data_IF_931103267328
#
_entry.id   IF_931103267328
#
_cell.length_a   1.000
_cell.length_b   1.000
_cell.length_c   1.000
_cell.angle_alpha   90.00
_cell.angle_beta   90.00
_cell.angle_gamma   90.00
#
_symmetry.space_group_name_H-M   'P 1'
#
loop_
_entity.id
_entity.type
_entity.pdbx_description
1 polymer ?
#
# COMPACT_ATOMS: atom_id res chain seq x y z
N UNK A 1 37.88 41.32 -53.23
CA UNK A 1 36.52 41.30 -51.82
C UNK A 1 36.33 39.92 -51.68
N UNK A 2 36.84 39.96 -50.49
CA UNK A 2 36.21 38.18 -50.13
C UNK A 2 35.30 38.56 -49.24
N UNK A 3 34.04 37.56 -49.28
CA UNK A 3 33.08 37.39 -48.25
C UNK A 3 33.26 36.41 -47.24
N UNK A 4 32.79 37.09 -45.87
CA UNK A 4 33.48 36.58 -44.63
C UNK A 4 32.58 35.13 -44.54
N UNK A 5 33.32 33.87 -44.47
CA UNK A 5 32.09 32.70 -44.12
C UNK A 5 32.13 33.01 -42.67
N UNK A 6 30.56 32.47 -42.33
CA UNK A 6 29.45 32.71 -41.25
C UNK A 6 30.03 31.12 -40.67
N UNK A 7 30.93 30.50 -39.30
CA UNK A 7 30.84 29.48 -38.77
C UNK A 7 29.48 29.74 -37.85
N UNK A 8 28.42 29.10 -37.95
CA UNK A 8 26.95 28.94 -37.07
C UNK A 8 27.86 28.20 -35.36
N UNK A 9 26.86 28.96 -34.40
CA UNK A 9 27.85 28.23 -32.94
C UNK A 9 27.47 26.74 -33.31
N UNK A 10 27.85 25.50 -32.81
CA UNK A 10 27.63 24.09 -32.52
C UNK A 10 26.35 23.72 -31.82
N UNK A 11 25.37 23.47 -32.48
CA UNK A 11 24.28 22.86 -32.00
C UNK A 11 24.84 21.53 -30.95
N UNK A 12 23.84 22.25 -29.58
CA UNK A 12 24.32 21.29 -28.90
C UNK A 12 23.96 19.62 -29.25
N UNK A 13 24.81 18.52 -28.56
CA UNK A 13 24.26 17.65 -28.93
C UNK A 13 23.12 16.97 -27.85
N UNK A 14 22.32 17.13 -28.51
CA UNK A 14 21.22 16.40 -27.40
C UNK A 14 21.56 14.56 -26.95
N UNK A 15 22.71 15.29 -25.33
CA UNK A 15 22.83 13.27 -25.39
C UNK A 15 21.40 13.25 -24.12
N UNK A 16 20.83 12.37 -25.34
CA UNK A 16 19.61 11.09 -24.86
C UNK A 16 20.12 10.31 -23.43
N UNK A 17 19.59 10.44 -22.37
CA UNK A 17 19.82 10.32 -20.97
C UNK A 17 18.60 9.33 -21.26
N UNK A 18 19.21 8.02 -21.89
CA UNK A 18 17.81 6.85 -21.26
C UNK A 18 17.90 6.63 -20.03
N UNK A 19 17.06 6.70 -19.53
CA UNK A 19 16.74 6.13 -17.97
C UNK A 19 16.77 4.80 -17.95
N UNK A 20 17.87 4.32 -16.91
CA UNK A 20 17.83 2.79 -16.35
C UNK A 20 16.26 2.33 -16.10
N UNK A 21 16.14 1.12 -16.65
CA UNK A 21 14.34 0.59 -16.68
C UNK A 21 15.13 -0.69 -15.46
N UNK A 22 14.63 -0.52 -14.26
CA UNK A 22 14.94 -1.64 -13.35
C UNK A 22 13.21 -2.39 -13.24
N UNK A 23 13.44 -3.66 -12.40
CA UNK A 23 12.28 -4.08 -12.02
C UNK A 23 11.20 -3.69 -10.99
N UNK A 24 9.93 -3.95 -10.78
CA UNK A 24 9.77 -3.35 -10.06
C UNK A 24 9.77 -3.62 -8.56
N UNK A 25 10.48 -4.77 -8.72
CA UNK A 25 10.93 -5.44 -7.42
C UNK A 25 12.00 -4.87 -6.65
N UNK A 26 13.01 -4.43 -7.69
CA UNK A 26 14.29 -3.77 -7.33
C UNK A 26 13.75 -2.65 -7.20
N UNK A 27 12.76 -1.65 -7.99
CA UNK A 27 12.60 -0.02 -7.21
C UNK A 27 12.08 -0.23 -6.19
N UNK A 28 11.17 -0.79 -5.85
CA UNK A 28 10.48 -1.07 -4.29
C UNK A 28 11.40 -1.62 -3.62
N UNK A 29 12.61 -2.18 -3.59
CA UNK A 29 13.62 -2.58 -2.84
C UNK A 29 14.74 -1.98 -2.29
N UNK A 30 15.18 -0.37 -3.54
CA UNK A 30 15.54 0.51 -2.92
C UNK A 30 15.59 1.01 -1.65
N UNK A 31 16.44 1.52 -0.74
CA UNK A 31 16.87 2.03 0.66
C UNK A 31 15.92 2.98 1.11
N UNK A 32 14.75 2.92 1.96
CA UNK A 32 14.03 3.69 2.25
C UNK A 32 14.53 5.05 2.89
N UNK A 33 14.16 5.91 3.07
CA UNK A 33 14.85 7.72 3.54
C UNK A 33 14.65 7.41 5.00
N UNK A 34 15.85 7.59 5.44
CA UNK A 34 16.31 7.88 7.00
C UNK A 34 15.07 9.35 7.71
N UNK A 35 14.35 8.79 8.55
CA UNK A 35 13.54 9.62 9.43
C UNK A 35 13.92 9.79 10.81
N UNK A 36 14.26 11.57 10.78
CA UNK A 36 14.85 11.36 12.34
C UNK A 36 13.47 12.19 13.06
N UNK A 37 13.51 12.19 14.34
CA UNK A 37 12.61 13.37 15.54
C UNK A 37 13.08 13.68 16.18
N UNK A 38 12.93 14.71 16.12
CA UNK A 38 13.46 15.86 17.73
C UNK A 38 13.23 15.25 18.34
N UNK A 39 14.60 15.15 19.27
CA UNK A 39 14.48 14.50 20.88
C UNK A 39 13.43 14.69 21.51
N UNK A 40 12.88 16.09 21.68
CA UNK A 40 12.41 16.88 22.28
C UNK A 40 11.07 17.07 22.07
N UNK A 41 9.98 16.16 21.32
CA UNK A 41 8.77 16.59 20.74
C UNK A 41 7.70 17.12 22.14
N UNK A 42 7.20 18.30 22.05
CA UNK A 42 6.29 18.88 23.35
C UNK A 42 5.48 17.85 23.83
N UNK A 43 5.13 17.50 24.90
CA UNK A 43 4.48 16.22 25.77
C UNK A 43 3.24 16.85 26.04
N UNK A 44 2.61 17.70 25.25
CA UNK A 44 1.36 17.87 24.74
C UNK A 44 0.38 16.65 24.57
N UNK A 45 0.42 15.20 24.64
CA UNK A 45 -0.33 14.46 25.22
C UNK A 45 -2.06 15.49 24.82
N UNK A 46 -2.25 16.23 23.83
CA UNK A 46 -3.78 16.48 23.84
C UNK A 46 -3.99 15.28 23.88
N UNK A 47 -4.87 14.88 24.74
CA UNK A 47 -5.94 13.94 25.49
C UNK A 47 -6.43 14.00 24.06
N UNK A 48 -6.17 12.44 23.75
CA UNK A 48 -6.93 12.21 22.57
C UNK A 48 -8.73 11.44 22.63
N UNK A 49 -9.04 12.50 22.78
CA UNK A 49 -10.24 11.95 23.97
C UNK A 49 -11.75 11.29 22.87
N UNK A 50 -11.00 11.32 21.47
CA UNK A 50 -12.34 10.79 20.79
C UNK A 50 -11.68 9.31 21.23
N UNK A 51 -12.63 9.32 22.08
CA UNK A 51 -12.55 7.33 21.85
C UNK A 51 -13.84 7.24 21.37
N UNK A 52 -13.33 6.39 19.92
CA UNK A 52 -14.20 5.80 19.38
C UNK A 52 -13.69 3.81 19.05
N UNK A 53 -14.67 3.83 19.81
CA UNK A 53 -14.81 1.86 19.96
C UNK A 53 -15.25 1.71 18.87
N UNK A 54 -14.28 1.09 17.86
CA UNK A 54 -15.02 -0.09 17.28
C UNK A 54 -15.69 -1.27 17.85
N UNK A 55 -16.82 -1.69 17.44
CA UNK A 55 -17.61 -2.56 18.19
C UNK A 55 -16.58 -4.00 18.91
N UNK A 56 -15.88 -4.22 19.98
CA UNK A 56 -14.89 -5.31 20.08
C UNK A 56 -14.16 -5.60 18.88
N UNK A 57 -12.61 -4.52 19.35
CA UNK A 57 -11.53 -5.34 18.08
C UNK A 57 -10.70 -6.30 18.46
N UNK A 58 -10.91 -7.56 17.73
CA UNK A 58 -9.57 -8.55 17.89
C UNK A 58 -8.58 -7.96 17.19
N UNK A 59 -7.17 -8.17 17.83
CA UNK A 59 -5.73 -7.65 16.76
C UNK A 59 -4.98 -8.95 16.80
N UNK A 60 -4.76 -9.14 15.46
CA UNK A 60 -3.49 -10.71 15.06
C UNK A 60 -2.58 -9.82 14.18
N UNK A 61 -1.99 -10.72 14.42
CA UNK A 61 -0.57 -10.83 13.57
C UNK A 61 -1.27 -11.03 12.00
N UNK A 62 -0.39 -10.41 11.17
CA UNK A 62 -0.99 -10.67 9.84
C UNK A 62 0.62 -11.75 9.34
N UNK A 63 0.28 -13.02 9.59
CA UNK A 63 1.84 -13.57 9.21
C UNK A 63 1.42 -14.21 7.78
N UNK A 64 0.53 -14.10 7.04
CA UNK A 64 0.62 -14.29 5.70
C UNK A 64 1.00 -13.14 4.60
N UNK A 65 1.56 -12.27 5.38
CA UNK A 65 1.96 -10.58 4.64
C UNK A 65 3.67 -10.86 4.86
N UNK A 66 4.16 -11.23 4.32
CA UNK A 66 5.56 -11.50 4.40
C UNK A 66 6.19 -11.29 3.14
N UNK A 67 7.52 -10.95 2.87
CA UNK A 67 7.95 -11.34 1.64
C UNK A 67 8.02 -12.57 0.53
N UNK A 68 8.34 -13.53 1.72
CA UNK A 68 8.12 -14.69 0.32
C UNK A 68 6.36 -15.30 -0.13
N UNK A 69 5.73 -14.77 0.80
CA UNK A 69 4.34 -15.03 0.41
C UNK A 69 4.32 -13.63 -1.24
N UNK A 70 4.50 -12.67 -0.87
CA UNK A 70 3.72 -11.39 -1.38
C UNK A 70 4.87 -11.38 -2.73
N UNK A 71 6.33 -12.22 -2.76
CA UNK A 71 6.94 -12.11 -3.46
C UNK A 71 6.63 -13.36 -4.53
N UNK A 72 5.98 -14.44 -3.97
CA UNK A 72 5.52 -15.37 -5.34
C UNK A 72 4.19 -15.08 -5.59
N UNK A 73 3.10 -14.41 -4.79
CA UNK A 73 1.74 -14.08 -5.10
C UNK A 73 2.10 -12.85 -6.27
N UNK A 74 3.06 -12.10 -6.18
CA UNK A 74 3.02 -11.27 -7.54
C UNK A 74 4.31 -11.14 -8.41
N UNK A 75 4.90 -12.75 -8.31
CA UNK A 75 5.91 -12.61 -9.10
C UNK A 75 6.15 -12.29 -10.61
N UNK A 76 5.00 -11.93 -11.22
CA UNK A 76 4.92 -11.70 -12.72
C UNK A 76 4.86 -10.03 -12.98
N UNK A 77 4.17 -9.43 -11.71
CA UNK A 77 4.32 -8.08 -11.70
C UNK A 77 5.69 -7.77 -10.89
N UNK A 78 5.99 -8.11 -9.91
CA UNK A 78 6.99 -7.95 -9.37
C UNK A 78 8.19 -7.84 -10.30
N UNK A 79 8.42 -8.44 -11.39
CA UNK A 79 8.78 -8.50 -12.82
C UNK A 79 9.56 -7.79 -13.89
N UNK A 80 8.24 -7.04 -13.86
CA UNK A 80 7.45 -5.63 -14.59
C UNK A 80 8.49 -4.79 -14.28
N UNK A 81 9.11 -4.17 -15.79
CA UNK A 81 10.10 -2.95 -16.12
C UNK A 81 9.43 -1.78 -15.75
N UNK A 82 9.90 -1.12 -14.91
CA UNK A 82 9.49 0.35 -14.48
C UNK A 82 10.77 1.46 -15.02
N UNK A 83 10.43 2.98 -14.76
CA UNK A 83 11.36 3.75 -15.08
C UNK A 83 11.83 3.93 -13.40
N UNK A 84 13.03 4.21 -12.91
CA UNK A 84 13.47 4.95 -11.61
C UNK A 84 13.00 5.71 -11.52
N UNK A 85 12.64 6.19 -10.29
CA UNK A 85 11.60 7.74 -9.68
C UNK A 85 12.83 8.69 -10.09
N UNK A 86 12.44 9.96 -10.93
CA UNK A 86 13.59 10.85 -11.05
C UNK A 86 13.33 11.82 -10.21
N UNK A 87 12.00 11.75 -9.14
CA UNK A 87 11.90 12.96 -8.43
C UNK A 87 12.04 12.46 -6.77
N UNK A 88 12.20 11.57 -6.16
CA UNK A 88 12.06 10.92 -4.87
C UNK A 88 13.19 11.94 -4.53
N UNK A 89 13.13 12.47 -3.27
CA UNK A 89 13.86 12.93 -2.76
C UNK A 89 14.52 11.95 -1.56
N UNK A 90 15.80 11.82 -1.77
CA UNK A 90 16.53 10.67 -0.88
C UNK A 90 17.88 11.59 0.25
N UNK A 91 17.40 11.55 1.25
CA UNK A 91 17.43 12.15 2.20
C UNK A 91 16.92 12.00 3.70
N UNK A 92 17.15 12.52 4.83
CA UNK A 92 17.11 12.75 5.96
C UNK A 92 15.98 13.29 6.19
N UNK A 93 14.86 12.99 6.51
CA UNK A 93 13.64 13.60 6.82
C UNK A 93 13.31 13.84 8.44
N UNK A 94 13.12 15.01 9.00
CA UNK A 94 12.48 15.49 9.90
C UNK A 94 10.96 14.99 10.44
N UNK A 95 10.57 14.70 11.08
CA UNK A 95 9.31 14.41 11.01
C UNK A 95 9.15 14.18 12.55
N UNK A 96 8.74 15.72 13.37
CA UNK A 96 8.26 16.28 14.10
C UNK A 96 6.84 16.08 14.02
N UNK A 97 5.78 15.97 13.55
CA UNK A 97 4.86 16.56 13.21
C UNK A 97 3.98 16.01 11.89
N UNK A 98 2.92 15.99 11.94
CA UNK A 98 1.88 15.37 10.72
C UNK A 98 1.94 15.91 9.39
N UNK A 99 2.23 17.16 9.33
CA UNK A 99 2.52 17.85 8.13
C UNK A 99 3.96 17.21 7.74
N UNK A 100 4.85 17.25 8.25
CA UNK A 100 5.97 17.08 7.92
C UNK A 100 6.17 15.53 7.73
N UNK A 101 5.22 14.56 8.35
CA UNK A 101 5.23 13.32 7.60
C UNK A 101 4.52 13.42 6.80
N UNK A 102 3.51 13.85 6.20
CA UNK A 102 2.73 14.33 4.49
C UNK A 102 3.54 14.37 4.01
N UNK A 103 4.50 15.59 4.38
CA UNK A 103 5.61 16.08 2.94
C UNK A 103 6.39 15.37 2.70
N UNK A 104 7.31 14.21 3.85
CA UNK A 104 7.85 12.93 3.44
C UNK A 104 7.08 12.13 2.38
N UNK A 105 5.84 11.37 2.72
CA UNK A 105 5.85 10.83 2.05
C UNK A 105 4.82 11.38 0.69
N UNK A 106 4.84 12.53 0.14
CA UNK A 106 4.57 13.22 -0.81
C UNK A 106 5.94 13.84 -1.80
N UNK A 107 7.14 13.90 -0.88
CA UNK A 107 8.06 14.00 -1.71
C UNK A 107 9.37 13.04 -1.96
N UNK A 108 8.99 11.62 -1.13
CA UNK A 108 9.53 10.26 -1.48
C UNK A 108 8.91 9.76 -1.52
N UNK A 109 8.05 9.06 -1.16
CA UNK A 109 7.73 7.85 -0.72
C UNK A 109 5.98 7.83 -2.26
N UNK A 110 5.71 8.63 -2.12
CA UNK A 110 4.38 8.92 -3.50
C UNK A 110 5.28 9.13 -5.02
N UNK A 111 6.56 9.51 -5.13
CA UNK A 111 6.87 9.08 -6.63
C UNK A 111 7.73 8.10 -6.44
N UNK A 112 8.23 7.03 -5.66
CA UNK A 112 9.01 5.71 -5.85
C UNK A 112 7.65 4.57 -5.90
N UNK A 113 6.59 5.03 -5.37
CA UNK A 113 4.96 3.94 -5.74
C UNK A 113 4.57 4.16 -7.22
N UNK A 114 4.45 5.51 -7.75
CA UNK A 114 3.48 5.70 -8.63
C UNK A 114 3.96 5.24 -9.98
N UNK A 115 5.04 4.53 -10.51
CA UNK A 115 5.43 3.72 -11.77
C UNK A 115 4.93 2.43 -11.50
N UNK A 116 5.29 2.06 -10.31
CA UNK A 116 5.20 0.71 -9.92
C UNK A 116 3.78 0.31 -9.87
N UNK A 117 2.86 0.66 -9.15
CA UNK A 117 1.21 0.93 -9.02
C UNK A 117 1.14 1.04 -10.35
N UNK A 118 0.80 2.12 -11.06
CA UNK A 118 0.37 2.40 -12.40
C UNK A 118 0.64 0.76 -13.07
N UNK A 119 1.80 -0.04 -13.52
CA UNK A 119 2.29 -0.81 -13.65
C UNK A 119 1.79 -2.37 -13.40
N UNK A 120 2.08 -2.36 -12.10
CA UNK A 120 1.04 -2.99 -11.28
C UNK A 120 -0.49 -3.42 -11.35
N UNK A 121 -0.93 -2.19 -11.57
CA UNK A 121 -2.74 -1.89 -11.25
C UNK A 121 -3.24 -1.88 -13.64
N UNK A 122 -2.15 -2.16 -14.35
CA UNK A 122 -2.07 -2.57 -15.39
C UNK A 122 -2.28 -4.01 -15.89
N UNK A 123 -1.12 -4.43 -15.42
CA UNK A 123 -0.80 -6.43 -15.29
C UNK A 123 -2.04 -6.89 -14.50
N UNK A 124 -2.65 -6.03 -13.54
CA UNK A 124 -4.06 -6.77 -12.35
C UNK A 124 -5.01 -6.68 -13.56
N UNK A 125 -4.87 -5.87 -13.78
CA UNK A 125 -6.43 -5.76 -14.68
C UNK A 125 -6.57 -6.54 -16.02
N UNK A 126 -5.19 -6.21 -16.81
CA UNK A 126 -4.77 -7.58 -17.72
C UNK A 126 -5.57 -8.81 -17.53
N UNK A 127 -5.03 -9.62 -16.35
CA UNK A 127 -4.97 -10.65 -16.02
C UNK A 127 -6.23 -11.05 -15.51
N UNK A 128 -7.65 -10.18 -15.96
CA UNK A 128 -8.76 -10.63 -14.96
C UNK A 128 -9.76 -9.45 -16.30
N UNK A 129 -9.46 -9.34 -17.41
CA UNK A 129 -9.93 -8.49 -18.30
C UNK A 129 -10.76 -7.43 -17.70
N UNK A 130 -9.81 -6.59 -16.70
CA UNK A 130 -10.25 -5.10 -15.96
C UNK A 130 -9.51 -3.86 -16.36
N UNK A 131 -10.21 -2.81 -16.93
CA UNK A 131 -9.32 -1.69 -16.54
C UNK A 131 -9.67 -0.77 -15.38
N UNK A 132 -8.34 -1.09 -14.40
CA UNK A 132 -8.56 0.04 -13.15
C UNK A 132 -8.27 1.27 -13.59
N UNK A 133 -8.79 2.23 -13.39
CA UNK A 133 -8.72 3.81 -12.75
C UNK A 133 -6.81 3.84 -12.32
N UNK A 134 -6.77 5.02 -12.79
CA UNK A 134 -5.30 5.72 -12.36
C UNK A 134 -5.81 5.85 -10.50
N UNK A 135 -4.20 4.91 -10.29
CA UNK A 135 -4.33 5.03 -8.53
C UNK A 135 -3.34 6.62 -7.96
N UNK A 136 -4.11 7.50 -7.05
CA UNK A 136 -3.30 8.29 -6.99
C UNK A 136 -3.53 8.60 -5.76
N UNK A 137 -2.27 9.08 -5.00
CA UNK A 137 -1.95 9.48 -3.01
C UNK A 137 -2.64 11.06 -3.54
N UNK A 138 -3.62 11.33 -2.30
CA UNK A 138 -4.26 12.39 -2.14
C UNK A 138 -4.32 12.69 -0.40
N UNK A 139 -4.58 13.83 -0.22
CA UNK A 139 -4.63 14.10 1.61
C UNK A 139 -6.18 13.69 1.54
N UNK A 140 -6.30 13.15 3.02
CA UNK A 140 -7.39 12.19 2.97
C UNK A 140 -8.78 13.06 3.08
N UNK A 141 -9.87 12.54 2.34
CA UNK A 141 -11.49 13.04 2.60
C UNK A 141 -11.80 12.58 3.83
N UNK A 142 -12.41 14.04 4.73
CA UNK A 142 -13.07 13.89 5.65
C UNK A 142 -14.57 13.05 5.14
N UNK A 143 -14.60 11.82 6.33
CA UNK A 143 -15.54 10.89 6.82
C UNK A 143 -16.21 11.34 8.13
N UNK A 144 -17.33 11.65 8.00
CA UNK A 144 -17.81 12.13 9.19
C UNK A 144 -16.87 12.80 10.03
N UNK A 145 -16.38 13.93 10.08
CA UNK A 145 -15.80 15.19 10.94
C UNK A 145 -14.29 14.32 10.71
N UNK A 146 -13.94 13.37 10.52
CA UNK A 146 -12.73 12.64 10.67
C UNK A 146 -11.66 12.04 9.32
N UNK A 147 -10.68 12.76 9.57
CA UNK A 147 -9.90 12.51 8.10
C UNK A 147 -8.28 11.81 8.51
N UNK A 148 -8.19 10.87 7.65
CA UNK A 148 -7.27 9.95 7.26
C UNK A 148 -6.08 11.08 7.08
N UNK A 149 -4.78 10.74 7.13
CA UNK A 149 -3.83 11.60 7.03
C UNK A 149 -3.40 12.20 5.30
N UNK A 150 -3.03 10.91 4.93
CA UNK A 150 -3.33 10.50 3.37
C UNK A 150 -4.35 9.45 2.99
N UNK A 151 -5.02 9.16 1.69
CA UNK A 151 -5.63 8.22 1.26
C UNK A 151 -4.51 7.71 -0.26
N UNK A 152 -4.71 6.16 -0.58
CA UNK A 152 -4.49 6.29 -2.15
C UNK A 152 -6.14 5.56 -2.70
N UNK A 153 -6.55 6.63 -3.55
CA UNK A 153 -7.71 6.63 -4.38
C UNK A 153 -7.73 5.85 -5.94
N UNK A 154 -8.71 5.48 -6.74
CA UNK A 154 -8.86 4.72 -7.85
C UNK A 154 -9.97 6.15 -8.36
N UNK A 155 -9.20 7.05 -9.16
CA UNK A 155 -9.33 7.69 -10.43
C UNK A 155 -9.25 9.26 -9.13
N UNK A 156 -9.65 10.16 -10.11
CA UNK A 156 -8.74 11.55 -10.09
C UNK A 156 -9.92 12.34 -9.62
N UNK A 157 -11.35 11.73 -9.72
CA UNK A 157 -12.58 12.44 -9.11
C UNK A 157 -12.98 12.44 -7.87
N UNK A 158 -13.81 13.44 -7.21
CA UNK A 158 -14.21 13.71 -5.56
C UNK A 158 -14.91 12.90 -5.08
N UNK A 159 -15.42 11.88 -5.86
CA UNK A 159 -15.92 10.55 -5.23
C UNK A 159 -14.96 9.15 -5.79
N UNK A 160 -13.89 9.59 -6.04
CA UNK A 160 -13.18 8.45 -6.09
C UNK A 160 -13.13 7.65 -5.05
N UNK A 161 -12.89 6.13 -5.68
CA UNK A 161 -13.15 5.19 -4.59
C UNK A 161 -11.76 4.98 -3.37
N UNK A 162 -11.93 5.02 -2.35
CA UNK A 162 -10.57 5.05 -1.80
C UNK A 162 -9.94 3.34 -0.95
N UNK A 163 -8.73 3.70 -1.57
CA UNK A 163 -8.81 2.51 -2.21
C UNK A 163 -7.46 1.69 -0.51
N UNK A 164 -6.93 2.21 0.05
CA UNK A 164 -6.16 2.58 1.18
C UNK A 164 -6.11 3.41 2.13
N UNK A 165 -6.40 3.59 3.83
CA UNK A 165 -6.27 4.74 4.12
C UNK A 165 -4.84 4.63 4.86
N UNK A 166 -4.68 6.24 5.38
CA UNK A 166 -3.41 6.37 6.47
C UNK A 166 -3.33 7.13 7.62
N UNK A 167 -2.60 6.75 8.55
CA UNK A 167 -2.68 7.37 9.70
C UNK A 167 -1.08 7.79 9.93
N UNK A 168 -0.76 8.94 10.09
CA UNK A 168 0.92 9.64 10.51
C UNK A 168 0.95 9.66 11.92
N UNK A 169 1.73 8.89 12.51
CA UNK A 169 1.42 9.53 14.41
C UNK A 169 2.68 10.18 14.95
N UNK A 170 2.99 11.13 15.55
CA UNK A 170 3.84 11.39 16.19
C UNK A 170 4.76 10.48 16.83
N UNK A 171 6.15 11.30 16.21
CA UNK A 171 7.40 10.47 16.78
C UNK A 171 7.71 10.11 18.23
N UNK A 172 7.62 8.88 18.43
CA UNK A 172 8.17 8.46 19.92
C UNK A 172 6.92 8.15 20.40
N UNK A 173 5.44 8.32 20.18
CA UNK A 173 4.30 8.33 20.64
C UNK A 173 3.77 6.91 20.80
N UNK A 174 4.24 6.02 20.01
CA UNK A 174 3.75 4.83 19.81
C UNK A 174 4.52 3.51 18.77
N UNK A 175 4.70 2.68 19.05
CA UNK A 175 5.11 1.57 18.47
C UNK A 175 4.36 0.17 18.32
N UNK A 176 4.70 -0.46 17.35
CA UNK A 176 3.88 -2.05 17.39
C UNK A 176 4.24 -2.49 18.34
N UNK A 177 5.27 -3.03 18.74
CA UNK A 177 5.70 -3.87 20.18
C UNK A 177 4.78 -3.64 21.47
N UNK A 178 4.00 -2.19 21.55
CA UNK A 178 3.00 -1.97 22.80
C UNK A 178 2.07 -2.67 22.64
N UNK A 179 1.95 -3.17 21.63
CA UNK A 179 0.13 -4.05 20.70
C UNK A 179 0.22 -5.18 22.11
N UNK A 180 0.90 -5.99 22.06
CA UNK A 180 0.83 -7.32 23.08
C UNK A 180 1.52 -6.84 24.71
N UNK A 181 1.73 -5.75 24.93
CA UNK A 181 2.88 -5.08 26.32
C UNK A 181 1.73 -4.80 27.31
N UNK A 182 2.00 -4.31 28.16
CA UNK A 182 1.39 -3.49 29.55
C UNK A 182 0.56 -1.88 29.07
N UNK A 183 1.12 -1.86 28.02
CA UNK A 183 0.01 -0.73 27.54
C UNK A 183 -0.30 -0.93 26.11
N UNK A 184 -1.48 -2.02 26.22
CA UNK A 184 -2.04 -2.73 25.06
C UNK A 184 -2.71 -1.69 25.10
N UNK A 185 -3.66 -1.12 25.66
CA UNK A 185 -4.82 -0.75 25.98
C UNK A 185 -5.28 0.50 25.39
N UNK A 186 -3.83 1.59 25.39
CA UNK A 186 -3.74 2.62 24.71
C UNK A 186 -2.68 2.43 23.51
N UNK A 187 -2.24 1.77 23.00
CA UNK A 187 -1.57 0.61 21.79
C UNK A 187 -2.25 0.30 21.07
N UNK A 188 -3.73 0.26 21.33
CA UNK A 188 -4.89 0.02 20.12
C UNK A 188 -5.46 0.96 20.19
N UNK A 189 -5.38 2.32 20.55
CA UNK A 189 -6.38 3.87 20.14
C UNK A 189 -5.49 3.94 18.49
N UNK A 190 -4.97 3.63 17.75
CA UNK A 190 -4.05 4.51 16.38
C UNK A 190 -5.05 3.20 15.67
N UNK A 191 -4.57 1.53 15.79
CA UNK A 191 -5.74 0.89 15.32
C UNK A 191 -7.14 1.10 15.60
N UNK A 192 -7.71 1.05 16.59
CA UNK A 192 -8.81 1.78 16.60
C UNK A 192 -9.39 2.69 15.55
N UNK A 193 -8.82 3.79 15.43
CA UNK A 193 -8.77 4.78 14.39
C UNK A 193 -8.64 4.32 12.72
N UNK A 194 -7.44 3.56 12.71
CA UNK A 194 -7.36 2.92 11.43
C UNK A 194 -8.32 2.57 10.89
N UNK A 195 -8.80 1.17 12.06
CA UNK A 195 -10.58 0.47 11.61
C UNK A 195 -11.47 1.25 11.00
N UNK A 196 -11.35 2.18 11.81
CA UNK A 196 -12.57 2.88 12.06
C UNK A 196 -12.39 3.86 10.47
N UNK A 197 -11.31 4.66 10.14
CA UNK A 197 -11.27 4.98 8.66
C UNK A 197 -11.36 3.72 7.41
N UNK A 198 -10.75 2.67 7.73
CA UNK A 198 -11.15 1.60 7.22
C UNK A 198 -12.58 0.91 6.54
N UNK A 199 -13.49 1.27 7.43
CA UNK A 199 -14.79 1.39 7.37
C UNK A 199 -15.80 2.15 6.91
N UNK A 200 -15.18 3.26 7.29
CA UNK A 200 -15.63 4.57 6.47
C UNK A 200 -15.30 4.73 5.33
N UNK A 201 -14.42 4.61 4.94
CA UNK A 201 -13.53 4.62 3.84
C UNK A 201 -14.33 3.77 2.28
N UNK A 202 -15.07 2.60 3.20
CA UNK A 202 -15.51 1.28 2.71
C UNK A 202 -13.89 0.83 1.92
N UNK A 203 -12.88 0.56 3.00
CA UNK A 203 -12.09 -0.17 2.11
C UNK A 203 -11.00 -1.32 3.40
N UNK A 204 -10.53 -2.01 2.93
CA UNK A 204 -10.41 -3.32 4.02
C UNK A 204 -8.28 -2.69 4.62
N UNK A 205 -8.39 -1.94 4.16
CA UNK A 205 -6.44 -1.97 3.74
C UNK A 205 -6.34 -0.39 4.47
N UNK A 206 -5.61 -0.51 5.39
CA UNK A 206 -4.28 0.57 5.81
C UNK A 206 -3.28 0.83 6.12
N UNK A 207 -2.53 1.69 6.67
CA UNK A 207 -1.13 1.96 7.47
C UNK A 207 -1.24 2.63 8.62
N UNK A 208 -0.89 2.45 9.56
CA UNK A 208 -0.24 2.95 10.68
C UNK A 208 1.69 3.91 9.96
N UNK A 209 2.12 5.08 10.40
CA UNK A 209 3.27 5.21 9.71
C UNK A 209 3.53 6.23 10.97
N UNK A 210 5.37 5.98 11.51
CA UNK A 210 6.04 6.01 12.86
C UNK A 210 7.29 6.53 12.02
N UNK A 211 8.20 7.24 12.87
CA UNK A 211 9.55 7.07 12.14
C UNK A 211 10.14 5.93 12.63
N UNK A 212 10.01 5.17 12.98
CA UNK A 212 10.42 3.71 13.07
C UNK A 212 10.24 2.99 11.94
N UNK A 213 9.12 2.41 11.72
CA UNK A 213 7.90 1.80 10.83
C UNK A 213 6.97 2.23 10.45
N UNK A 214 6.33 1.27 9.53
CA UNK A 214 4.93 1.44 8.99
C UNK A 214 4.11 -0.28 9.28
N UNK A 215 3.19 0.22 9.81
CA UNK A 215 2.43 -0.82 10.09
C UNK A 215 1.38 -1.12 9.48
N UNK A 216 1.38 -1.86 8.69
CA UNK A 216 0.17 -2.56 7.27
C UNK A 216 -0.86 -3.14 8.09
N UNK A 217 -2.47 -2.55 8.00
CA UNK A 217 -3.51 -3.60 8.56
C UNK A 217 -4.30 -3.58 7.63
N UNK A 218 -4.84 -5.07 7.73
CA UNK A 218 -6.19 -5.74 7.20
C UNK A 218 -7.62 -5.50 7.86
N UNK A 219 -8.60 -4.94 7.83
CA UNK A 219 -9.85 -5.36 8.33
C UNK A 219 -10.27 -7.02 7.82
N UNK A 220 -10.69 -7.68 8.65
CA UNK A 220 -11.12 -9.08 8.29
C UNK A 220 -12.62 -9.04 8.29
N UNK A 221 -13.69 -9.86 7.54
CA UNK A 221 -14.79 -9.64 8.00
C UNK A 221 -15.84 -9.11 6.57
N UNK A 222 -16.94 -8.39 7.21
CA UNK A 222 -17.75 -7.62 6.33
C UNK A 222 -17.30 -6.23 6.88
N UNK A 223 -16.49 -5.72 6.10
CA UNK A 223 -15.70 -4.31 5.97
C UNK A 223 -16.94 -3.17 6.24
N UNK A 224 -18.43 -3.48 5.80
CA UNK A 224 -19.50 -2.55 6.57
C UNK A 224 -20.43 -2.84 6.81
N UNK A 225 -20.56 -4.04 7.50
CA UNK A 225 -21.19 -4.28 8.86
C UNK A 225 -20.53 -3.82 10.16
N UNK A 226 -20.81 -2.69 10.87
CA UNK A 226 -20.46 -1.78 11.56
C UNK A 226 -20.69 -2.40 12.78
N UNK A 227 -22.54 -3.28 12.89
CA UNK A 227 -22.43 -3.97 13.86
C UNK A 227 -21.97 -5.54 14.60
N UNK A 228 -21.04 -5.42 13.68
CA UNK A 228 -20.30 -6.95 13.90
C UNK A 228 -18.87 -6.39 14.39
N UNK A 229 -18.39 -7.42 15.61
CA UNK A 229 -17.02 -7.43 15.65
C UNK A 229 -16.03 -7.16 14.82
N UNK A 230 -15.02 -6.00 15.08
CA UNK A 230 -13.77 -5.33 14.15
C UNK A 230 -12.62 -6.62 13.97
N UNK A 231 -12.55 -7.44 13.10
CA UNK A 231 -10.90 -8.28 13.37
C UNK A 231 -9.75 -7.31 12.32
N UNK A 232 -8.85 -6.70 13.41
CA UNK A 232 -7.59 -6.18 12.54
C UNK A 232 -6.20 -7.42 12.68
N UNK A 233 -5.40 -7.42 11.47
CA UNK A 233 -4.81 -8.07 11.31
C UNK A 233 -3.81 -6.46 11.55
N UNK A 234 -2.40 -7.08 11.43
CA UNK A 234 -1.51 -6.64 11.41
C UNK A 234 0.14 -7.00 11.19
N UNK A 235 0.89 -5.89 10.48
CA UNK A 235 2.34 -6.47 10.07
C UNK A 235 3.22 -5.28 10.21
N UNK A 236 3.74 -4.96 11.13
CA UNK A 236 4.91 -4.69 11.19
C UNK A 236 6.40 -4.22 10.22
N UNK A 237 6.87 -3.29 9.56
CA UNK A 237 7.89 -3.05 8.80
C UNK A 237 8.58 -1.91 9.11
N UNK A 238 10.09 -2.18 9.57
CA UNK A 238 10.88 -0.97 9.96
C UNK A 238 11.37 -0.40 8.70
N UNK A 239 11.70 0.66 8.87
CA UNK A 239 12.19 1.38 7.58
C UNK A 239 13.50 1.26 7.13
N UNK A 240 14.51 0.52 8.16
CA UNK A 240 15.71 0.13 7.67
C UNK A 240 15.76 -1.23 6.68
N UNK A 241 14.52 -1.33 6.99
CA UNK A 241 13.84 -3.07 5.80
C UNK A 241 14.40 -2.50 4.32
N UNK A 242 15.29 -3.48 3.33
CA UNK A 242 15.84 -2.49 2.15
C UNK A 242 16.30 -4.30 1.74
N UNK A 243 16.29 -3.96 0.37
CA UNK A 243 17.15 -5.49 -0.54
C UNK A 243 15.70 -6.29 -1.10
N UNK A 244 16.57 -6.39 -1.91
CA UNK A 244 15.33 -7.59 -2.95
C UNK A 244 14.77 -8.92 -2.39
N UNK A 245 15.11 -9.15 -1.14
CA UNK A 245 14.81 -10.23 -0.37
C UNK A 245 13.98 -9.59 0.46
N UNK A 246 13.52 -8.67 0.82
CA UNK A 246 13.46 -8.03 2.53
C UNK A 246 11.73 -7.51 2.08
N UNK A 247 11.00 -7.81 2.81
CA UNK A 247 9.71 -6.36 2.98
C UNK A 247 9.77 -4.90 3.23
N UNK A 248 9.66 -4.46 2.40
CA UNK A 248 10.09 -3.15 2.36
C UNK A 248 9.15 -2.20 2.22
N UNK A 249 9.11 -1.00 3.49
CA UNK A 249 7.78 0.24 3.14
C UNK A 249 7.44 0.04 2.12
N UNK A 250 8.27 0.50 1.11
CA UNK A 250 7.67 0.60 -0.37
C UNK A 250 6.62 -0.68 -0.95
N UNK A 251 7.28 -1.89 -1.04
CA UNK A 251 6.85 -3.46 -1.42
C UNK A 251 5.27 -3.15 -0.28
N UNK A 252 5.48 -2.90 0.50
CA UNK A 252 4.16 -3.07 1.74
C UNK A 252 3.09 -2.25 1.19
N UNK A 253 3.48 -1.07 0.94
CA UNK A 253 2.35 -0.25 0.37
C UNK A 253 2.17 -0.71 -0.62
N UNK A 254 2.68 -0.65 -1.48
CA UNK A 254 2.45 -1.24 -2.93
C UNK A 254 1.41 -2.33 -3.21
N UNK A 255 1.43 -3.68 -2.01
CA UNK A 255 0.91 -4.27 -2.20
C UNK A 255 -0.35 -4.41 -1.14
N UNK A 256 -0.43 -3.45 -0.40
CA UNK A 256 -1.50 -3.24 0.00
C UNK A 256 -2.18 -2.36 -1.27
N UNK A 257 -2.20 -1.59 -1.85
CA UNK A 257 -2.68 -1.03 -3.14
C UNK A 257 -3.44 -1.97 -4.62
N UNK A 258 -2.50 -2.96 -4.34
CA UNK A 258 -2.39 -4.52 -5.42
C UNK A 258 -4.02 -5.19 -4.88
N UNK A 259 -3.97 -5.34 -3.75
CA UNK A 259 -4.56 -6.01 -2.70
C UNK A 259 -6.17 -5.48 -3.03
N UNK A 260 -6.12 -4.15 -2.27
CA UNK A 260 -7.44 -3.27 -2.18
C UNK A 260 -7.87 -3.15 -3.91
N UNK A 261 -7.46 -3.27 -5.07
CA UNK A 261 -7.73 -2.87 -6.34
C UNK A 261 -8.59 -4.36 -7.00
N UNK A 262 -7.62 -5.83 -5.91
CA UNK A 262 -8.48 -6.90 -6.36
C UNK A 262 -9.94 -6.57 -5.54
N UNK A 263 -9.61 -5.97 -4.94
CA UNK A 263 -11.11 -6.03 -3.95
C UNK A 263 -11.86 -4.85 -4.47
N UNK A 264 -11.53 -3.74 -5.42
CA UNK A 264 -12.50 -3.11 -6.20
C UNK A 264 -12.63 -3.96 -7.29
N UNK A 265 -12.32 -4.86 -8.12
CA UNK A 265 -12.72 -6.11 -8.99
C UNK A 265 -13.74 -6.67 -8.83
N UNK A 266 -13.34 -7.57 -7.80
CA UNK A 266 -14.15 -8.03 -6.56
C UNK A 266 -15.63 -8.00 -6.17
N UNK A 267 -15.92 -6.38 -6.11
CA UNK A 267 -16.90 -5.60 -5.58
C UNK A 267 -18.18 -5.25 -7.11
N UNK A 268 -17.48 -5.51 -8.06
CA UNK A 268 -18.57 -5.67 -9.52
C UNK A 268 -19.12 -4.13 -9.52
N UNK A 269 -18.34 -3.19 -8.97
CA UNK A 269 -19.15 -1.78 -8.59
C UNK A 269 -18.32 -0.78 -9.98
N UNK A 270 -18.78 -0.03 -10.57
CA UNK A 270 -18.35 1.04 -11.60
C UNK A 270 -17.66 1.69 -10.70
N UNK A 271 -16.60 2.51 -11.08
CA UNK A 271 -15.44 3.22 -10.73
C UNK A 271 -16.25 4.57 -10.25
N UNK A 272 -17.19 5.05 -10.76
CA UNK A 272 -17.93 5.81 -10.22
C UNK A 272 -19.73 6.14 -9.74
N UNK A 273 -19.60 4.80 -8.93
CA UNK A 273 -21.41 5.21 -8.45
C UNK A 273 -20.63 4.47 -7.18
N UNK A 274 -21.15 5.43 -5.74
CA UNK A 274 -21.25 5.36 -4.38
C UNK A 274 -21.95 4.56 -3.83
N UNK A 275 -23.49 4.30 -5.17
CA UNK A 275 -24.99 4.16 -4.02
C UNK A 275 -25.17 3.07 -4.09
N UNK A 276 -24.93 1.23 -3.95
CA UNK A 276 -25.00 0.41 -3.03
C UNK A 276 -24.47 0.33 -2.10
N UNK A 277 -25.10 -0.80 -1.00
CA UNK A 277 -23.94 -1.06 -0.43
C UNK A 277 -23.39 -2.54 -0.69
N UNK A 278 -21.90 -2.57 -0.87
CA UNK A 278 -20.50 -3.04 -1.79
C UNK A 278 -20.72 -4.33 -1.18
N UNK A 279 -21.56 -5.61 -1.73
CA UNK A 279 -21.01 -6.84 -1.20
C UNK A 279 -19.18 -6.82 -1.48
N UNK A 280 -18.96 -7.42 -0.11
CA UNK A 280 -17.37 -7.45 -0.03
C UNK A 280 -17.27 -8.51 0.17
N UNK A 281 -16.26 -9.93 -0.13
CA UNK A 281 -16.27 -11.05 0.14
C UNK A 281 -15.18 -10.85 1.03
N UNK A 282 -15.19 -11.81 2.18
CA UNK A 282 -13.71 -11.64 3.19
C UNK A 282 -12.93 -11.93 2.69
N UNK A 283 -12.01 -11.35 3.25
CA UNK A 283 -10.71 -11.62 2.90
C UNK A 283 -10.20 -13.09 2.80
N UNK A 284 -9.46 -13.47 2.05
CA UNK A 284 -8.79 -14.98 1.34
C UNK A 284 -7.46 -15.05 1.94
N UNK A 285 -6.92 -15.99 2.43
CA UNK A 285 -5.78 -16.11 2.41
C UNK A 285 -4.87 -15.36 1.48
N UNK A 286 -3.90 -15.29 1.84
CA UNK A 286 -2.62 -14.56 0.71
C UNK A 286 -1.51 -16.22 0.67
N UNK A 287 -2.10 -17.01 1.22
CA UNK A 287 -1.17 -18.40 1.24
C UNK A 287 -2.25 -19.58 0.04
N UNK A 288 -3.54 -19.06 -0.48
CA UNK A 288 -4.72 -19.92 -0.97
C UNK A 288 -4.67 -20.04 -2.56
N UNK A 289 -4.64 -20.83 -3.02
CA UNK A 289 -4.39 -21.44 -4.51
C UNK A 289 -5.59 -21.39 -5.25
N UNK A 290 -6.27 -21.95 -6.21
CA UNK A 290 -7.05 -22.64 -6.77
C UNK A 290 -6.42 -23.26 -7.69
N UNK A 291 -6.46 -24.88 -8.03
CA UNK A 291 -5.86 -25.34 -8.73
C UNK A 291 -7.16 -25.96 -9.96
N UNK A 292 -6.56 -25.85 -10.91
CA UNK A 292 -7.23 -25.77 -12.37
C UNK A 292 -7.05 -27.38 -13.08
N UNK A 293 -7.71 -28.38 -13.37
CA UNK A 293 -7.69 -29.47 -14.42
C UNK A 293 -7.57 -28.64 -16.07
N UNK A 294 -6.52 -29.12 -16.18
CA UNK A 294 -6.03 -29.24 -17.73
C UNK A 294 -6.36 -30.52 -18.51
N UNK A 295 -6.26 -30.69 -19.61
CA UNK A 295 -6.09 -32.33 -20.69
C UNK A 295 -4.17 -32.92 -20.20
N UNK A 296 -3.96 -31.71 -19.76
CA UNK A 296 -1.97 -32.79 -19.53
C UNK A 296 -1.79 -32.89 -17.83
N UNK A 297 -2.97 -32.08 -16.90
CA UNK A 297 -2.51 -32.33 -15.34
C UNK A 297 -3.04 -30.68 -15.16
N UNK A 298 -2.55 -30.50 -13.68
CA UNK A 298 -3.64 -29.36 -13.41
C UNK A 298 -2.20 -28.11 -13.43
N UNK A 299 -2.75 -26.62 -12.95
CA UNK A 299 -1.41 -25.83 -12.84
C UNK A 299 -2.66 -25.25 -11.42
N UNK A 300 -1.95 -23.91 -10.34
CA UNK A 300 -2.23 -23.16 -9.76
C UNK A 300 -2.65 -21.97 -9.83
N UNK A 301 -3.53 -21.52 -9.88
CA UNK A 301 -4.08 -19.58 -9.63
C UNK A 301 -3.91 -19.17 -8.49
N UNK A 302 -3.81 -18.20 -8.21
CA UNK A 302 -3.24 -17.61 -7.06
C UNK A 302 -4.69 -16.60 -7.48
N UNK A 303 -5.98 -16.45 -6.66
CA UNK A 303 -7.30 -15.68 -6.84
C UNK A 303 -7.27 -14.11 -6.96
N UNK A 304 -6.11 -13.44 -6.18
CA UNK A 304 -6.32 -12.62 -5.95
C UNK A 304 -5.28 -11.72 -7.42
N UNK A 305 -4.33 -12.50 -7.36
CA UNK A 305 -3.17 -11.96 -8.33
C UNK A 305 -2.88 -12.09 -9.64
N UNK A 306 -4.03 -13.92 -9.49
CA UNK A 306 -3.90 -14.32 -11.47
C UNK A 306 -3.07 -15.19 -11.66
N UNK A 307 -1.78 -15.05 -10.68
CA UNK A 307 -0.12 -15.73 -10.80
C UNK A 307 -0.83 -17.44 -11.55
N UNK A 308 0.04 -17.78 -12.31
CA UNK A 308 0.27 -19.53 -12.96
C UNK A 308 0.88 -19.73 -11.72
N UNK A 309 1.38 -21.21 -11.28
CA UNK A 309 2.10 -21.81 -11.29
C UNK A 309 1.52 -23.36 -11.56
N UNK A 310 3.15 -23.99 -11.82
CA UNK A 310 2.91 -25.63 -12.53
C UNK A 310 2.76 -26.42 -11.39
N UNK A 311 3.63 -25.84 -9.92
CA UNK A 311 3.76 -26.43 -8.80
C UNK A 311 3.13 -25.53 -7.46
N UNK A 312 2.41 -25.96 -6.69
CA UNK A 312 1.92 -25.24 -5.39
C UNK A 312 3.05 -24.46 -4.41
N UNK A 313 3.11 -23.08 -4.49
CA UNK A 313 4.14 -22.70 -4.17
C UNK A 313 4.21 -23.36 -2.94
N UNK A 314 6.15 -23.26 -1.96
CA UNK A 314 6.04 -23.63 -0.54
C UNK A 314 5.13 -22.91 0.37
N UNK A 315 4.57 -23.60 1.43
CA UNK A 315 3.58 -23.20 2.68
C UNK A 315 2.61 -22.61 1.87
N UNK A 316 1.87 -22.93 0.92
CA UNK A 316 0.51 -22.17 0.19
C UNK A 316 -0.23 -24.04 0.29
N UNK A 317 -1.60 -22.71 0.38
CA UNK A 317 -2.60 -24.74 0.60
C UNK A 317 -3.22 -24.32 -0.65
N UNK A 318 -4.32 -25.48 -1.29
CA UNK A 318 -5.32 -25.18 -2.26
C UNK A 318 -6.31 -25.72 -2.28
N UNK A 319 -7.49 -25.28 -2.40
CA UNK A 319 -8.56 -25.31 -2.99
C UNK A 319 -9.07 -25.96 -4.18
N UNK A 320 -9.84 -26.85 -4.68
CA UNK A 320 -10.13 -26.91 -6.42
C UNK A 320 -11.56 -25.75 -6.34
N UNK A 321 -11.79 -25.36 -7.83
CA UNK A 321 -12.80 -24.49 -8.22
C UNK A 321 -14.36 -24.92 -7.94
N UNK A 322 -14.96 -24.39 -7.04
CA UNK A 322 -16.42 -24.27 -6.89
C UNK A 322 -17.84 -23.91 -7.98
#
# INVERSE_FOLDING_TARGET
MSLPTFQGPPVPAATLHLKPSVSIQHALSLPNATLFAAEHAPSTVRGDTTRHAVKALSILEWTDFNFEVLGNLYRDMLSQRVLLPDGAKNGPFYVDNIEEAKKMFLEHLGPRLEDPIQRGAALLGSQFGHQFPAVVVKPGRSFDKQTPTLSYVAGNEPDARTLVVNICLHAHTWHSNMIGGSKAAIARRPLDRLAKYCLLARTRYGFLMTTKEIVVVRIRGTVFDTSMSCHVEWQAIPWSAEGPHELTACLSIWSLVMLSLDDLRLSGSPPHYLTRPHYLPAPRSLTLWVRYEIPQGFFYRHPASGQREAKLPQGAEFQDPQ
#
